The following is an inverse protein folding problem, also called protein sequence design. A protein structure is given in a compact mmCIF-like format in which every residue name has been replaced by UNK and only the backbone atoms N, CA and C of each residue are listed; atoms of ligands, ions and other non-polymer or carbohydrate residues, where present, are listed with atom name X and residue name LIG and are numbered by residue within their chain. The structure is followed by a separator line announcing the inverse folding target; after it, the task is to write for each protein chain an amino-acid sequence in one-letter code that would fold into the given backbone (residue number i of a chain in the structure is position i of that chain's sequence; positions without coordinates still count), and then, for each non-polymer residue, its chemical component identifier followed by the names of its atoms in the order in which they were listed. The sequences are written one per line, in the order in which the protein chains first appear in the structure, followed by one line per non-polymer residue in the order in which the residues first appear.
data_IF_956193020334
#
_entry.id   IF_956193020334
#
_cell.length_a   1.000
_cell.length_b   1.000
_cell.length_c   1.000
_cell.angle_alpha   90.00
_cell.angle_beta   90.00
_cell.angle_gamma   90.00
#
_symmetry.space_group_name_H-M   'P 1'
#
loop_
_entity.id
_entity.type
_entity.pdbx_description
1 polymer ?
#
# COMPACT_ATOMS: atom_id res chain seq x y z
N UNK A 1 -4.02 18.27 -24.03
CA UNK A 1 -3.76 18.54 -22.56
C UNK A 1 -1.91 17.66 -22.78
N UNK A 2 -1.17 18.37 -22.17
CA UNK A 2 -0.05 17.68 -22.07
C UNK A 2 0.42 17.05 -20.53
N UNK A 3 0.15 15.79 -19.58
CA UNK A 3 0.16 15.53 -19.09
C UNK A 3 1.69 14.66 -18.30
N UNK A 4 2.14 15.04 -17.23
CA UNK A 4 3.42 14.86 -16.36
C UNK A 4 2.46 13.37 -14.85
N UNK A 5 3.48 12.78 -15.28
CA UNK A 5 3.05 11.72 -14.71
C UNK A 5 3.90 10.87 -13.50
N UNK A 6 4.30 11.38 -12.14
CA UNK A 6 5.44 11.55 -11.23
C UNK A 6 5.53 10.03 -9.70
N UNK A 7 6.27 8.97 -9.89
CA UNK A 7 6.12 8.55 -9.22
C UNK A 7 7.04 8.36 -8.35
N UNK A 8 7.29 7.93 -6.87
CA UNK A 8 8.59 7.77 -6.73
C UNK A 8 9.57 7.07 -6.69
N UNK A 9 9.34 5.89 -7.11
CA UNK A 9 10.13 4.51 -7.68
C UNK A 9 9.23 3.15 -8.21
N UNK A 10 10.33 2.66 -9.33
CA UNK A 10 9.00 1.70 -10.24
C UNK A 10 10.14 0.55 -9.68
N UNK A 11 10.06 -0.12 -8.67
CA UNK A 11 11.09 -1.44 -8.47
C UNK A 11 9.96 -2.40 -8.03
N UNK A 12 8.44 -2.88 -8.86
CA UNK A 12 7.80 -3.90 -8.67
C UNK A 12 6.25 -2.87 -8.48
N UNK A 13 5.52 -4.06 -8.94
CA UNK A 13 3.91 -4.06 -8.42
C UNK A 13 3.62 -4.38 -7.14
N UNK A 14 3.27 -2.77 -6.49
CA UNK A 14 2.60 -2.95 -5.32
C UNK A 14 1.24 -2.14 -5.26
N UNK A 15 0.50 -1.72 -4.85
CA UNK A 15 -0.61 -1.14 -4.64
C UNK A 15 -0.49 0.45 -5.21
N UNK A 16 0.35 0.90 -5.13
CA UNK A 16 0.72 2.41 -5.61
C UNK A 16 1.18 2.65 -7.34
N UNK A 17 2.06 1.30 -7.41
CA UNK A 17 1.84 0.80 -9.40
C UNK A 17 0.86 0.46 -9.64
N UNK A 18 -0.44 -0.36 -8.95
CA UNK A 18 -1.83 -0.76 -9.46
C UNK A 18 -2.18 0.35 -9.79
N UNK A 19 -2.19 1.70 -9.09
CA UNK A 19 -2.91 2.67 -9.20
C UNK A 19 -2.09 3.53 -10.62
N UNK A 20 -1.02 3.77 -10.48
CA UNK A 20 -0.37 4.20 -11.13
C UNK A 20 -0.35 3.28 -12.64
N UNK A 21 -0.86 2.33 -12.88
CA UNK A 21 -1.17 1.30 -14.18
C UNK A 21 -2.70 1.85 -14.70
N UNK A 22 -3.12 1.65 -14.06
CA UNK A 22 -4.74 2.53 -14.14
C UNK A 22 -4.53 3.80 -14.68
N UNK A 23 -4.05 4.57 -14.32
CA UNK A 23 -3.69 5.88 -15.23
C UNK A 23 -2.90 6.58 -16.04
N UNK A 24 -1.73 4.88 -16.13
CA UNK A 24 -1.29 5.27 -17.39
C UNK A 24 -1.71 4.16 -18.15
N UNK A 25 -3.09 3.56 -18.37
CA UNK A 25 -4.02 2.80 -19.44
C UNK A 25 -4.64 4.35 -20.05
N UNK A 26 -5.26 4.91 -19.05
CA UNK A 26 -6.26 6.19 -19.28
C UNK A 26 -5.14 7.21 -19.97
N UNK A 27 -4.59 7.50 -19.77
CA UNK A 27 -2.91 8.51 -20.51
C UNK A 27 -2.08 8.12 -20.88
N UNK A 28 -2.43 7.25 -22.21
CA UNK A 28 -1.16 6.46 -22.78
C UNK A 28 0.16 7.58 -23.30
N UNK A 29 -0.18 8.87 -23.57
CA UNK A 29 0.46 9.80 -24.04
C UNK A 29 1.18 10.48 -23.17
N UNK A 30 1.05 10.27 -21.98
CA UNK A 30 1.50 10.83 -20.63
C UNK A 30 3.32 10.71 -20.33
N UNK A 31 3.77 11.52 -19.74
CA UNK A 31 5.37 11.54 -20.16
C UNK A 31 5.29 10.61 -17.99
N UNK A 32 6.04 10.00 -18.08
CA UNK A 32 6.01 9.54 -16.70
C UNK A 32 7.61 9.52 -16.12
N UNK A 33 7.85 10.61 -15.07
CA UNK A 33 8.67 10.48 -13.85
C UNK A 33 8.83 10.02 -12.87
N UNK A 34 10.15 9.04 -12.35
CA UNK A 34 11.13 8.79 -11.06
C UNK A 34 11.69 8.41 -10.73
N UNK A 35 12.34 8.75 -9.39
CA UNK A 35 13.35 8.60 -8.74
C UNK A 35 14.44 7.43 -9.90
N UNK A 36 13.64 6.22 -9.38
CA UNK A 36 14.49 5.09 -9.62
C UNK A 36 13.62 4.04 -10.63
N UNK A 37 14.19 3.30 -11.89
CA UNK A 37 13.39 2.22 -12.34
C UNK A 37 13.77 1.15 -12.79
N UNK A 38 13.80 0.09 -12.32
CA UNK A 38 13.84 -1.41 -12.73
C UNK A 38 13.22 -1.67 -13.74
N UNK A 39 13.79 -1.79 -14.88
CA UNK A 39 13.53 -2.34 -16.12
C UNK A 39 12.67 -3.78 -15.97
N UNK A 40 11.40 -3.87 -16.61
CA UNK A 40 10.74 -5.38 -16.36
C UNK A 40 10.03 -5.25 -14.98
N UNK A 41 10.43 -4.31 -14.11
CA UNK A 41 9.68 -4.77 -12.59
C UNK A 41 8.18 -4.60 -12.44
N UNK A 42 7.77 -3.61 -13.48
CA UNK A 42 6.41 -3.17 -13.46
C UNK A 42 5.43 -3.57 -14.46
N UNK A 43 4.59 -3.07 -14.65
CA UNK A 43 3.65 -3.75 -15.72
C UNK A 43 3.97 -3.71 -17.38
N UNK A 44 3.61 -3.30 -17.99
CA UNK A 44 3.51 -2.87 -19.49
C UNK A 44 2.94 -1.79 -19.51
N UNK A 45 2.10 -1.45 -18.94
CA UNK A 45 1.49 -0.34 -19.25
C UNK A 45 2.20 0.61 -18.70
N UNK A 46 3.10 0.63 -17.44
CA UNK A 46 4.05 1.56 -16.99
C UNK A 46 4.97 1.17 -17.82
N UNK A 47 5.44 0.30 -18.23
CA UNK A 47 6.86 -0.01 -18.93
C UNK A 47 6.83 1.35 -20.36
N UNK A 48 5.35 0.88 -20.95
CA UNK A 48 5.57 1.12 -22.26
C UNK A 48 5.65 3.23 -22.43
N UNK A 49 5.43 4.04 -21.42
CA UNK A 49 5.48 5.37 -21.34
C UNK A 49 6.95 5.80 -20.78
N UNK A 50 7.94 4.85 -20.54
CA UNK A 50 9.88 4.78 -20.38
C UNK A 50 9.77 5.89 -19.88
N UNK A 51 9.71 5.52 -18.45
CA UNK A 51 9.97 6.34 -17.63
C UNK A 51 11.76 7.39 -17.22
N UNK A 52 11.12 8.38 -17.50
CA UNK A 52 12.56 9.37 -16.97
C UNK A 52 12.79 9.10 -15.81
N UNK A 53 13.92 9.03 -15.28
CA UNK A 53 14.68 8.72 -14.14
C UNK A 53 15.43 10.20 -13.42
N UNK A 54 16.14 10.12 -12.47
CA UNK A 54 16.71 10.68 -11.58
C UNK A 54 17.94 10.42 -11.75
N UNK A 55 18.92 11.30 -11.39
CA UNK A 55 20.18 11.30 -11.43
C UNK A 55 20.55 9.31 -10.07
N UNK A 56 19.66 9.22 -9.31
CA UNK A 56 19.69 8.68 -8.15
C UNK A 56 19.50 7.20 -9.01
N UNK A 57 19.42 6.88 -10.05
CA UNK A 57 19.45 5.97 -11.17
C UNK A 57 21.01 5.23 -11.63
N UNK A 58 21.66 5.91 -11.75
CA UNK A 58 22.82 6.06 -12.04
C UNK A 58 23.98 5.60 -10.49
N UNK A 59 23.32 5.61 -9.22
CA UNK A 59 24.12 5.34 -8.09
C UNK A 59 24.74 3.94 -8.12
N UNK A 60 25.38 3.46 -7.15
CA UNK A 60 25.94 2.17 -7.57
C UNK A 60 24.99 1.18 -6.27
N UNK A 61 24.97 -0.23 -7.01
CA UNK A 61 23.99 -0.94 -6.60
C UNK A 61 22.68 -0.39 -6.25
N UNK A 62 22.04 0.39 -7.20
CA UNK A 62 20.80 0.92 -6.78
C UNK A 62 19.52 0.18 -6.70
N UNK A 63 19.60 -0.87 -7.70
CA UNK A 63 18.88 -1.59 -7.91
C UNK A 63 18.48 -2.50 -6.45
N UNK A 64 19.36 -2.42 -5.67
CA UNK A 64 19.28 -3.33 -4.08
C UNK A 64 19.52 -2.20 -2.95
N UNK A 65 20.18 -1.21 -3.08
CA UNK A 65 20.38 -0.09 -1.96
C UNK A 65 19.71 1.66 -2.22
N UNK A 66 18.75 1.49 -3.57
CA UNK A 66 17.44 2.46 -3.55
C UNK A 66 17.76 3.26 -2.37
N UNK A 67 17.14 2.65 -1.48
CA UNK A 67 16.19 3.49 -0.40
C UNK A 67 17.23 3.67 0.81
N UNK A 68 19.05 3.47 1.04
CA UNK A 68 19.72 4.26 1.20
C UNK A 68 20.37 5.32 0.68
N UNK A 69 19.67 5.60 -0.35
CA UNK A 69 19.98 6.76 -0.86
C UNK A 69 18.68 7.95 -0.69
N UNK A 70 17.94 7.71 0.07
CA UNK A 70 16.84 8.27 0.47
C UNK A 70 17.32 10.00 1.24
N UNK A 71 18.30 10.33 1.91
CA UNK A 71 19.25 11.43 2.17
C UNK A 71 18.91 12.56 0.78
N UNK A 72 19.36 11.80 -0.54
CA UNK A 72 19.34 12.44 -1.55
C UNK A 72 18.14 12.75 -2.42
N UNK A 73 16.98 11.94 -2.41
CA UNK A 73 15.87 12.15 -2.72
C UNK A 73 15.21 13.61 -3.10
N UNK A 74 15.21 14.08 -1.94
CA UNK A 74 14.51 15.72 -2.01
C UNK A 74 15.34 16.37 -3.50
N UNK A 75 16.93 16.41 -3.32
CA UNK A 75 17.33 16.99 -4.87
C UNK A 75 17.10 16.28 -6.01
N UNK A 76 16.83 14.99 -6.06
CA UNK A 76 16.84 14.26 -6.86
C UNK A 76 15.14 14.67 -7.88
N UNK A 77 14.15 15.08 -7.03
CA UNK A 77 13.19 15.17 -7.25
C UNK A 77 13.08 16.40 -7.64
N UNK A 78 13.44 17.59 -6.80
CA UNK A 78 13.62 18.97 -7.48
C UNK A 78 14.18 19.10 -8.66
N UNK A 79 14.87 18.13 -9.19
CA UNK A 79 15.52 18.42 -10.79
C UNK A 79 14.82 18.46 -11.90
N UNK A 80 13.85 17.55 -11.52
CA UNK A 80 12.55 17.66 -12.65
C UNK A 80 12.09 19.01 -12.84
N UNK A 81 11.56 19.10 -14.55
CA UNK A 81 11.31 20.50 -14.60
C UNK A 81 10.22 20.00 -15.08
N UNK A 82 9.04 20.66 -15.28
CA UNK A 82 7.86 20.38 -15.79
C UNK A 82 6.84 21.85 -16.59
N UNK A 83 7.66 22.68 -17.09
CA UNK A 83 7.23 24.12 -17.73
C UNK A 83 6.75 23.90 -18.86
N UNK A 84 6.80 22.62 -19.43
CA UNK A 84 6.31 22.45 -20.68
C UNK A 84 5.26 21.44 -20.74
N UNK A 85 4.28 21.30 -19.22
CA UNK A 85 3.53 20.38 -19.01
C UNK A 85 2.07 21.65 -18.87
N UNK A 86 0.90 20.86 -19.28
CA UNK A 86 -0.30 21.39 -18.68
C UNK A 86 -0.63 21.36 -17.49
N UNK A 87 -0.14 20.00 -16.50
CA UNK A 87 -0.77 19.40 -15.45
C UNK A 87 0.26 18.07 -15.19
N UNK A 88 0.81 18.16 -13.89
CA UNK A 88 1.18 17.26 -12.92
C UNK A 88 0.45 16.47 -12.12
N UNK A 89 1.00 15.20 -12.59
CA UNK A 89 0.37 14.14 -11.34
C UNK A 89 0.83 13.23 -10.67
N UNK A 90 1.10 13.56 -9.52
CA UNK A 90 2.12 12.62 -8.35
C UNK A 90 1.44 11.91 -7.81
N UNK A 91 1.79 10.67 -7.93
CA UNK A 91 1.46 9.61 -6.98
C UNK A 91 2.54 9.23 -5.94
N UNK A 92 2.28 9.64 -4.72
CA UNK A 92 3.39 9.66 -3.74
C UNK A 92 3.17 9.04 -2.40
N UNK A 93 4.13 8.15 -1.97
CA UNK A 93 4.37 7.50 -1.03
C UNK A 93 5.54 8.14 0.18
N UNK A 94 6.25 8.68 -0.59
CA UNK A 94 8.12 9.93 -0.37
C UNK A 94 8.05 10.95 -0.62
N UNK A 95 9.03 11.68 -1.80
CA UNK A 95 9.32 12.55 -2.17
C UNK A 95 8.12 13.31 -3.29
N UNK A 96 7.53 12.68 -3.90
CA UNK A 96 7.18 12.66 -5.47
C UNK A 96 5.71 13.93 -5.75
N UNK A 97 5.30 14.02 -4.22
CA UNK A 97 4.39 15.72 -4.44
C UNK A 97 5.67 16.95 -4.43
N UNK A 98 6.76 16.77 -4.14
CA UNK A 98 7.60 18.01 -4.15
C UNK A 98 8.07 18.03 -5.16
N UNK A 99 7.74 18.24 -6.13
CA UNK A 99 8.38 18.42 -7.36
C UNK A 99 8.28 19.26 -8.20
N UNK A 100 7.00 19.97 -8.03
CA UNK A 100 7.07 21.86 -8.32
C UNK A 100 6.80 23.12 -6.90
N UNK A 101 7.46 24.12 -7.98
CA UNK A 101 6.80 24.90 -6.95
C UNK A 101 5.61 25.62 -7.11
N UNK A 102 4.49 26.06 -6.00
CA UNK A 102 3.71 26.51 -6.41
C UNK A 102 3.48 27.94 -7.47
N UNK A 103 2.60 27.77 -8.18
CA UNK A 103 2.12 28.79 -9.77
C UNK A 103 2.99 28.28 -10.95
N UNK A 104 3.68 27.65 -10.67
CA UNK A 104 4.43 27.20 -12.21
C UNK A 104 3.28 26.71 -13.27
N UNK A 105 3.08 25.31 -12.29
CA UNK A 105 2.11 24.22 -13.29
C UNK A 105 1.15 23.80 -12.15
N UNK A 106 -0.09 23.49 -12.51
CA UNK A 106 -0.93 22.81 -11.69
C UNK A 106 -0.45 21.54 -10.98
N UNK A 107 -0.84 20.98 -9.97
CA UNK A 107 0.16 19.56 -9.58
C UNK A 107 -1.35 19.10 -8.44
N UNK A 108 -2.02 18.09 -9.12
CA UNK A 108 -2.74 16.73 -8.12
C UNK A 108 -2.01 15.86 -7.40
N UNK A 109 -1.95 15.65 -6.10
CA UNK A 109 -1.50 14.72 -5.28
C UNK A 109 -2.28 13.91 -5.28
N UNK A 110 -2.22 12.08 -6.02
CA UNK A 110 -2.54 11.42 -5.30
C UNK A 110 -1.51 10.70 -4.11
N UNK A 111 -1.98 11.24 -3.02
CA UNK A 111 -0.92 11.09 -2.02
C UNK A 111 -0.97 9.30 -1.55
N UNK A 112 -0.68 8.16 -1.50
CA UNK A 112 -0.36 6.96 -1.23
C UNK A 112 -0.49 6.85 0.21
N UNK A 113 0.36 7.41 1.06
CA UNK A 113 0.54 8.01 2.15
C UNK A 113 1.53 9.13 3.03
N UNK A 114 1.52 9.66 3.96
CA UNK A 114 2.78 10.84 4.06
C UNK A 114 3.74 9.89 4.29
N UNK A 115 4.93 10.45 4.73
CA UNK A 115 6.40 9.52 4.80
C UNK A 115 6.25 9.13 6.09
N UNK A 116 5.82 7.72 6.08
CA UNK A 116 5.78 6.75 7.68
C UNK A 116 6.66 7.29 8.76
N UNK A 117 8.28 6.16 8.09
CA UNK A 117 9.20 6.18 8.55
C UNK A 117 9.82 7.44 8.97
N UNK A 118 9.55 8.93 8.39
CA UNK A 118 9.53 10.09 8.85
C UNK A 118 8.88 10.83 10.10
N UNK A 119 7.78 10.48 9.58
CA UNK A 119 6.65 11.18 11.10
C UNK A 119 6.21 10.09 12.03
N UNK A 120 5.89 8.59 11.82
CA UNK A 120 5.15 7.91 12.85
C UNK A 120 5.75 6.94 13.13
N UNK A 121 6.46 6.29 12.04
CA UNK A 121 7.63 5.04 12.52
C UNK A 121 8.62 4.68 12.18
N UNK A 122 9.11 5.82 12.55
CA UNK A 122 10.89 5.69 13.26
C UNK A 122 11.47 4.52 13.63
N UNK A 123 10.26 3.78 14.52
CA UNK A 123 11.11 2.99 15.61
C UNK A 123 11.08 1.57 14.77
N UNK A 124 9.98 1.64 14.15
CA UNK A 124 10.03 0.27 13.09
C UNK A 124 11.00 -0.03 11.96
N UNK A 125 10.92 1.53 11.61
CA UNK A 125 12.62 1.10 10.51
C UNK A 125 13.82 1.36 10.80
N UNK A 126 13.91 2.10 11.92
CA UNK A 126 15.39 2.62 12.19
C UNK A 126 15.81 2.57 13.54
N UNK A 127 14.77 1.75 14.07
CA UNK A 127 14.89 1.72 16.20
C UNK A 127 15.92 0.92 16.58
N UNK A 128 16.23 1.15 17.39
CA UNK A 128 17.66 0.30 18.11
C UNK A 128 17.74 -1.19 18.10
N UNK A 129 16.46 -1.72 17.80
CA UNK A 129 16.35 -3.12 17.86
C UNK A 129 16.15 -3.92 16.38
N UNK A 130 16.47 -2.72 15.32
CA UNK A 130 16.52 -2.55 13.93
C UNK A 130 17.99 -2.96 13.35
N UNK A 131 18.43 -1.24 13.50
CA UNK A 131 19.73 -1.12 13.01
C UNK A 131 20.84 -1.23 13.99
N UNK A 132 20.43 -1.16 15.50
CA UNK A 132 21.35 -0.76 16.67
C UNK A 132 21.69 0.68 16.66
N UNK A 133 21.94 0.45 18.28
CA UNK A 133 21.66 2.32 19.01
C UNK A 133 22.17 3.19 18.30
N UNK A 134 23.65 3.02 17.75
CA UNK A 134 24.36 3.94 17.00
C UNK A 134 24.04 4.64 15.89
N UNK A 135 23.64 3.14 14.89
CA UNK A 135 22.75 4.14 14.03
C UNK A 135 21.52 4.53 13.76
N UNK A 136 20.97 3.92 14.96
CA UNK A 136 19.48 4.56 15.08
C UNK A 136 19.83 6.34 15.57
N UNK A 137 20.27 6.31 16.26
CA UNK A 137 20.66 7.91 16.78
C UNK A 137 21.48 8.62 15.77
N UNK A 138 22.10 8.29 14.47
CA UNK A 138 22.56 9.17 13.47
C UNK A 138 21.30 9.42 12.79
N UNK A 139 20.38 8.37 12.36
CA UNK A 139 19.37 8.66 11.69
C UNK A 139 17.73 9.37 12.30
N UNK A 140 17.73 9.54 13.27
CA UNK A 140 16.89 10.54 14.00
C UNK A 140 17.27 12.19 13.33
N UNK A 141 18.18 12.65 13.56
CA UNK A 141 18.43 13.97 13.13
C UNK A 141 17.94 13.95 11.40
N UNK A 142 18.20 13.24 10.68
CA UNK A 142 18.40 12.86 9.29
C UNK A 142 16.90 12.91 8.69
N UNK A 143 16.27 11.95 9.53
CA UNK A 143 14.79 11.79 9.37
C UNK A 143 13.74 12.88 10.12
N UNK A 144 14.10 13.62 11.03
CA UNK A 144 13.16 14.92 11.44
C UNK A 144 13.48 15.50 10.71
N UNK A 145 15.12 15.84 9.68
CA UNK A 145 15.27 16.95 8.66
C UNK A 145 14.50 16.56 7.32
N UNK A 146 14.28 15.30 7.29
CA UNK A 146 13.25 14.84 6.27
C UNK A 146 12.05 15.08 6.23
N UNK A 147 11.38 15.12 7.33
CA UNK A 147 10.04 15.25 7.73
C UNK A 147 9.62 16.82 7.86
N UNK A 148 10.88 17.39 8.38
CA UNK A 148 10.51 19.18 7.95
C UNK A 148 10.68 19.43 6.50
N UNK A 149 11.47 18.74 5.59
CA UNK A 149 11.45 18.92 4.07
C UNK A 149 9.94 18.74 3.36
N UNK A 150 9.31 17.33 3.34
CA UNK A 150 8.46 16.81 3.58
C UNK A 150 7.38 17.79 3.64
N UNK A 151 6.96 18.38 5.37
CA UNK A 151 5.95 19.38 5.34
C UNK A 151 5.89 20.53 4.69
N UNK A 152 7.42 20.96 4.41
CA UNK A 152 7.64 22.69 3.82
C UNK A 152 7.53 22.70 2.05
N UNK A 153 7.46 21.52 1.82
CA UNK A 153 7.26 21.25 -0.04
C UNK A 153 5.92 20.78 0.32
N UNK A 154 4.68 20.82 1.16
CA UNK A 154 3.18 20.07 0.99
C UNK A 154 2.48 21.26 0.07
N UNK A 155 2.77 22.74 -0.01
CA UNK A 155 2.40 23.28 -0.67
C UNK A 155 2.71 23.89 -2.02
N UNK A 156 3.49 22.63 -2.71
CA UNK A 156 3.60 22.74 -3.89
C UNK A 156 2.80 21.79 -4.94
N UNK A 157 2.22 20.63 -3.87
CA UNK A 157 0.72 20.47 -4.62
C UNK A 157 -0.52 21.33 -4.43
N UNK A 158 -1.03 21.98 -5.22
CA UNK A 158 -2.36 22.31 -5.63
C UNK A 158 -3.41 21.50 -4.76
N UNK A 159 -3.38 20.51 -5.28
CA UNK A 159 -4.51 19.79 -4.69
C UNK A 159 -4.32 18.06 -4.25
N UNK A 160 -5.10 18.16 -3.00
CA UNK A 160 -4.43 16.13 -2.37
C UNK A 160 -5.56 15.65 -2.71
N UNK A 161 -5.29 14.38 -3.07
CA UNK A 161 -6.56 13.23 -3.50
C UNK A 161 -5.96 12.21 -2.72
N UNK A 162 -6.86 11.63 -1.28
CA UNK A 162 -6.11 10.75 -0.89
C UNK A 162 -7.10 9.27 -1.20
N UNK A 163 -5.44 8.22 -0.69
CA UNK A 163 -6.09 7.12 -0.74
C UNK A 163 -7.48 6.20 0.11
N UNK A 164 -7.40 7.05 1.33
CA UNK A 164 -8.47 6.89 2.10
C UNK A 164 -8.91 7.62 3.37
N UNK A 165 -10.02 8.15 3.86
CA UNK A 165 -10.50 9.29 5.16
C UNK A 165 -9.14 8.95 5.80
N UNK A 166 -8.87 7.60 5.87
CA UNK A 166 -7.16 7.99 7.35
C UNK A 166 -6.26 8.13 6.94
N UNK A 167 -5.87 8.29 5.49
CA UNK A 167 -4.83 9.05 4.68
C UNK A 167 -5.16 10.71 4.72
N UNK A 168 -6.54 10.64 4.58
CA UNK A 168 -6.51 12.04 4.45
C UNK A 168 -6.66 12.91 5.75
N UNK A 169 -6.81 12.45 6.99
CA UNK A 169 -6.59 12.68 8.35
C UNK A 169 -4.82 12.49 8.42
N UNK A 170 -4.00 12.03 7.93
CA UNK A 170 -2.75 12.04 8.25
C UNK A 170 -2.29 13.42 7.44
N UNK A 171 -2.66 13.39 6.42
CA UNK A 171 -2.56 14.85 5.39
C UNK A 171 -2.39 16.08 6.11
N UNK A 172 -4.44 16.10 6.48
CA UNK A 172 -4.39 17.35 7.57
C UNK A 172 -3.48 17.44 8.07
N UNK A 173 -3.07 16.17 9.59
CA UNK A 173 -2.11 16.29 10.69
C UNK A 173 -1.05 16.84 10.45
N UNK A 174 -0.12 16.03 9.16
CA UNK A 174 1.28 16.87 9.12
C UNK A 174 1.49 18.30 7.95
N UNK A 175 0.73 17.90 7.07
CA UNK A 175 0.92 18.75 5.84
C UNK A 175 0.07 20.24 6.04
N UNK A 176 -1.33 20.25 6.89
CA UNK A 176 -1.91 20.99 7.18
C UNK A 176 -2.85 21.56 5.85
N UNK A 177 -3.09 19.95 5.17
CA UNK A 177 -4.11 20.55 3.91
C UNK A 177 -5.06 19.92 3.80
N UNK A 178 -6.15 20.32 3.01
CA UNK A 178 -7.17 19.66 2.87
C UNK A 178 -7.40 18.39 1.72
N UNK A 179 -7.78 17.06 1.71
CA UNK A 179 -7.91 15.86 0.58
C UNK A 179 -8.76 15.66 0.55
N UNK A 180 -9.65 15.53 -0.73
CA UNK A 180 -10.40 14.92 -1.45
C UNK A 180 -10.17 13.43 -0.76
N UNK A 181 -11.02 11.91 -0.90
CA UNK A 181 -10.90 10.52 -1.00
C UNK A 181 -11.30 9.79 -2.60
N UNK A 182 -10.30 9.41 -2.82
CA UNK A 182 -10.46 8.70 -3.98
C UNK A 182 -10.15 7.26 -3.80
N UNK A 183 -10.41 6.45 -3.69
CA UNK A 183 -9.88 4.58 -3.01
C UNK A 183 -9.10 4.32 -4.47
N UNK A 184 -8.18 3.64 -3.77
CA UNK A 184 -7.64 2.55 -5.24
C UNK A 184 -8.03 1.54 -6.22
N UNK A 185 -7.69 1.05 -6.61
CA UNK A 185 -8.28 0.37 -7.60
C UNK A 185 -8.47 -1.43 -6.90
N UNK A 186 -9.52 -2.72 -6.86
CA UNK A 186 -9.05 -3.47 -7.00
C UNK A 186 -9.11 -4.30 -8.40
N UNK A 187 -8.20 -4.80 -8.58
CA UNK A 187 -8.54 -6.07 -10.03
C UNK A 187 -9.54 -6.79 -9.54
N UNK A 188 -11.10 -6.12 -9.61
CA UNK A 188 -12.00 -7.38 -9.49
C UNK A 188 -12.60 -8.01 -10.58
N UNK A 189 -11.80 -7.62 -11.83
CA UNK A 189 -11.94 -8.64 -13.36
C UNK A 189 -11.11 -9.85 -13.03
N UNK A 190 -9.68 -9.94 -11.86
CA UNK A 190 -9.35 -11.02 -12.35
C UNK A 190 -9.35 -11.80 -10.78
N UNK A 191 -9.40 -10.86 -9.66
CA UNK A 191 -10.14 -11.72 -8.49
C UNK A 191 -11.71 -12.00 -8.25
N UNK A 192 -11.82 -12.62 -8.46
CA UNK A 192 -13.31 -13.18 -9.03
C UNK A 192 -13.72 -14.48 -7.93
N UNK A 193 -15.05 -14.91 -7.28
CA UNK A 193 -15.39 -16.37 -6.57
C UNK A 193 -15.23 -17.35 -8.18
N UNK A 194 -15.03 -18.48 -7.37
CA UNK A 194 -15.70 -19.74 -8.34
C UNK A 194 -16.55 -20.39 -7.16
N UNK A 195 -16.48 -21.50 -7.84
CA UNK A 195 -17.34 -22.95 -7.33
C UNK A 195 -16.12 -23.88 -6.14
N UNK A 196 -14.98 -23.26 -5.85
CA UNK A 196 -13.88 -23.65 -5.16
C UNK A 196 -15.11 -23.51 -3.39
N UNK A 197 -14.88 -24.46 -2.90
CA UNK A 197 -15.09 -24.60 -1.54
C UNK A 197 -14.15 -23.94 -0.85
N UNK A 198 -14.33 -23.51 0.10
CA UNK A 198 -13.65 -22.99 1.45
C UNK A 198 -12.90 -23.82 2.21
N UNK A 199 -11.45 -24.23 2.41
CA UNK A 199 -10.74 -25.02 3.04
C UNK A 199 -10.67 -24.74 4.68
N UNK A 200 -10.30 -25.34 5.38
CA UNK A 200 -10.28 -24.38 6.87
C UNK A 200 -9.11 -24.45 7.45
N UNK A 201 -8.53 -23.00 6.77
CA UNK A 201 -7.46 -22.24 6.95
C UNK A 201 -7.30 -21.06 6.70
N UNK A 202 -6.61 -20.19 7.48
CA UNK A 202 -6.45 -18.94 7.33
C UNK A 202 -5.54 -18.61 6.49
N UNK A 203 -5.59 -17.29 6.01
CA UNK A 203 -4.69 -16.61 5.06
C UNK A 203 -4.18 -15.00 5.25
N UNK A 204 -2.96 -14.72 5.26
CA UNK A 204 -2.13 -13.86 5.51
C UNK A 204 -0.98 -13.45 3.70
N UNK A 205 -1.63 -12.45 3.05
CA UNK A 205 -1.42 -11.92 1.92
C UNK A 205 -0.32 -10.91 1.94
N UNK A 206 0.72 -10.92 2.53
CA UNK A 206 1.30 -9.57 2.88
C UNK A 206 3.17 -9.82 2.74
N UNK A 207 3.85 -8.20 2.99
CA UNK A 207 5.34 -8.17 2.99
C UNK A 207 5.68 -8.32 4.57
N UNK A 208 6.14 -9.13 4.57
CA UNK A 208 6.59 -9.96 6.23
C UNK A 208 7.81 -8.36 6.56
N UNK A 209 6.82 -7.48 7.26
CA UNK A 209 7.69 -6.40 8.15
C UNK A 209 7.13 -5.72 9.14
N UNK A 210 7.91 -5.69 10.13
CA UNK A 210 7.14 -5.25 11.45
C UNK A 210 5.89 -4.88 11.72
N UNK A 211 5.65 -4.01 11.22
CA UNK A 211 4.09 -2.91 11.52
C UNK A 211 2.96 -3.95 10.56
N UNK A 212 2.80 -4.58 9.29
CA UNK A 212 1.98 -6.43 9.40
C UNK A 212 1.47 -6.88 10.70
N UNK A 213 2.83 -7.22 11.42
CA UNK A 213 2.04 -7.55 12.57
C UNK A 213 1.84 -9.54 12.37
N UNK A 214 2.30 -9.92 11.31
CA UNK A 214 2.30 -11.44 11.09
C UNK A 214 2.21 -11.90 12.87
N UNK A 215 2.84 -11.85 13.33
CA UNK A 215 3.40 -12.55 14.92
C UNK A 215 1.81 -12.56 15.33
N UNK A 216 1.27 -11.53 15.52
CA UNK A 216 0.29 -11.45 16.24
C UNK A 216 -1.40 -12.88 15.31
N UNK A 217 -0.68 -12.62 14.09
CA UNK A 217 -1.59 -14.12 13.32
C UNK A 217 -1.33 -15.43 13.40
N UNK A 218 -0.15 -15.56 13.24
CA UNK A 218 0.79 -16.92 13.95
C UNK A 218 0.10 -17.09 15.07
N UNK A 219 0.38 -16.12 16.25
CA UNK A 219 -0.24 -16.68 17.48
C UNK A 219 -1.89 -17.11 17.94
N UNK A 220 -2.50 -15.95 17.30
CA UNK A 220 -4.29 -16.31 17.10
C UNK A 220 -4.34 -17.52 16.29
N UNK A 221 -3.62 -18.06 15.35
CA UNK A 221 -4.30 -19.07 14.36
C UNK A 221 -3.92 -20.15 15.61
N UNK A 222 -3.22 -20.35 16.16
CA UNK A 222 -2.30 -21.04 17.06
C UNK A 222 -3.16 -21.48 17.96
N UNK A 223 -3.98 -20.49 18.39
CA UNK A 223 -4.91 -20.76 19.81
C UNK A 223 -6.48 -21.22 19.40
N UNK A 224 -6.58 -20.45 18.20
CA UNK A 224 -7.97 -20.95 17.92
C UNK A 224 -8.06 -22.25 16.92
N UNK A 225 -6.42 -22.94 16.87
CA UNK A 225 -6.36 -23.83 16.51
C UNK A 225 -6.76 -24.74 14.58
N UNK A 226 -6.17 -23.23 13.89
CA UNK A 226 -6.63 -22.82 12.62
C UNK A 226 -5.27 -23.18 11.89
N UNK A 227 -4.41 -23.79 10.63
CA UNK A 227 -3.81 -23.41 9.67
C UNK A 227 -3.63 -22.29 9.15
N UNK A 228 -2.38 -21.94 9.30
CA UNK A 228 -1.70 -20.49 8.68
C UNK A 228 -1.10 -20.81 7.75
N UNK A 229 -1.48 -20.44 6.35
CA UNK A 229 -0.68 -19.89 5.35
C UNK A 229 -0.48 -18.55 4.89
N UNK A 230 0.84 -18.10 5.20
CA UNK A 230 1.53 -17.04 4.72
C UNK A 230 2.42 -16.68 3.10
N UNK A 231 1.43 -15.98 2.54
CA UNK A 231 2.19 -15.78 0.90
C UNK A 231 2.92 -14.23 1.00
N UNK A 232 4.01 -13.94 0.33
CA UNK A 232 4.85 -12.96 0.99
C UNK A 232 6.23 -13.24 1.42
N UNK A 233 6.93 -12.16 1.54
CA UNK A 233 8.24 -12.52 2.08
C UNK A 233 8.39 -10.72 2.08
N UNK A 234 9.87 -11.05 3.44
CA UNK A 234 10.41 -9.57 3.71
C UNK A 234 11.55 -9.95 4.88
N UNK A 235 11.99 -8.78 5.44
CA UNK A 235 13.01 -8.75 6.22
C UNK A 235 13.08 -9.96 7.48
N UNK A 236 11.40 -9.92 8.24
CA UNK A 236 11.28 -10.56 9.32
C UNK A 236 10.88 -12.04 9.16
N UNK A 237 10.85 -13.02 7.92
CA UNK A 237 10.68 -13.90 7.18
C UNK A 237 11.36 -14.97 8.83
N UNK A 238 12.40 -15.09 8.90
CA UNK A 238 13.32 -15.48 9.66
C UNK A 238 12.97 -15.62 10.94
N UNK A 239 12.56 -14.42 11.78
CA UNK A 239 12.53 -14.40 12.81
C UNK A 239 10.83 -14.84 13.42
N UNK A 240 9.74 -14.48 12.26
CA UNK A 240 8.43 -15.43 12.12
C UNK A 240 8.54 -17.02 12.26
N UNK A 241 9.42 -17.49 11.00
CA UNK A 241 9.64 -18.93 10.94
C UNK A 241 9.81 -19.24 12.39
N UNK A 242 10.99 -18.65 12.89
CA UNK A 242 11.64 -19.72 14.09
C UNK A 242 10.24 -19.21 15.42
N UNK A 243 9.62 -18.03 15.30
CA UNK A 243 7.91 -17.90 16.31
C UNK A 243 7.50 -18.92 16.36
N UNK A 244 7.17 -19.34 14.64
CA UNK A 244 6.16 -20.30 14.19
C UNK A 244 6.20 -22.09 15.04
N UNK A 245 8.00 -22.11 14.74
CA UNK A 245 8.51 -23.28 15.25
C UNK A 245 7.93 -23.70 16.87
N UNK A 246 8.56 -22.44 17.48
CA UNK A 246 8.66 -22.70 18.32
C UNK A 246 7.63 -22.83 19.24
N UNK A 247 6.00 -22.11 18.84
CA UNK A 247 5.12 -21.93 19.48
C UNK A 247 3.99 -23.01 18.97
N UNK A 248 4.95 -24.09 18.02
CA UNK A 248 4.02 -25.35 17.69
C UNK A 248 2.70 -24.86 16.85
N UNK A 249 2.69 -23.66 16.04
CA UNK A 249 1.79 -23.33 15.40
C UNK A 249 2.07 -23.98 13.88
N UNK A 250 0.82 -24.35 13.65
CA UNK A 250 0.32 -25.10 12.04
C UNK A 250 0.62 -23.94 10.94
N UNK A 251 1.88 -23.63 10.35
CA UNK A 251 2.03 -22.13 9.62
C UNK A 251 2.95 -22.93 8.20
N UNK A 252 2.48 -22.53 7.16
CA UNK A 252 2.93 -22.54 5.64
C UNK A 252 3.25 -21.58 5.04
N UNK A 253 4.79 -21.02 5.42
CA UNK A 253 5.65 -20.00 4.57
C UNK A 253 5.67 -20.33 3.30
N UNK A 254 4.40 -19.60 2.00
CA UNK A 254 4.66 -20.04 0.51
C UNK A 254 5.98 -19.04 -0.27
N UNK A 255 6.41 -17.76 0.48
CA UNK A 255 7.16 -17.35 0.06
C UNK A 255 6.41 -15.78 -1.56
N UNK A 256 7.17 -15.86 -2.16
CA UNK A 256 6.35 -14.72 -2.86
C UNK A 256 5.93 -15.68 -4.24
N UNK A 257 4.15 -15.51 -4.57
CA UNK A 257 4.09 -16.31 -5.41
C UNK A 257 3.08 -15.45 -6.46
N UNK A 258 2.90 -16.47 -7.50
CA UNK A 258 2.43 -15.34 -8.74
C UNK A 258 0.69 -15.19 -8.33
N UNK A 259 -0.12 -13.84 -8.78
CA UNK A 259 -1.04 -12.97 -8.51
C UNK A 259 -2.07 -14.40 -8.86
N UNK A 260 -1.94 -15.36 -9.97
CA UNK A 260 -2.81 -16.34 -10.03
C UNK A 260 -2.83 -17.30 -8.90
N UNK A 261 -2.00 -17.70 -8.02
CA UNK A 261 -2.16 -18.58 -6.93
C UNK A 261 -2.72 -18.02 -5.79
N UNK A 262 -2.30 -16.29 -5.61
CA UNK A 262 -2.89 -15.30 -4.65
C UNK A 262 -4.55 -15.70 -4.72
N UNK A 263 -4.80 -15.71 -5.97
CA UNK A 263 -6.11 -15.93 -6.43
C UNK A 263 -6.74 -17.02 -5.87
N UNK A 264 -6.09 -18.07 -5.70
CA UNK A 264 -6.30 -19.75 -6.11
C UNK A 264 -6.65 -19.65 -4.34
N UNK A 265 -5.16 -19.11 -4.03
CA UNK A 265 -5.35 -19.26 -2.03
C UNK A 265 -6.72 -18.31 -1.23
N UNK A 266 -6.70 -17.38 -1.85
CA UNK A 266 -8.26 -16.51 -1.37
C UNK A 266 -9.42 -17.21 -1.94
N UNK A 267 -9.87 -18.07 -2.82
CA UNK A 267 -10.79 -18.47 -3.26
C UNK A 267 -11.29 -19.98 -2.17
N UNK A 268 -9.61 -20.19 -1.65
CA UNK A 268 -10.12 -21.78 -0.82
C UNK A 268 -9.91 -21.52 0.74
N UNK A 269 -9.00 -20.32 1.27
CA UNK A 269 -9.21 -19.80 2.65
C UNK A 269 -10.26 -19.32 3.30
N UNK A 270 -10.86 -19.70 4.66
CA UNK A 270 -11.95 -19.63 4.90
C UNK A 270 -11.97 -18.26 5.51
N UNK A 271 -10.89 -17.40 6.36
CA UNK A 271 -10.57 -15.91 6.09
C UNK A 271 -9.66 -15.73 5.87
N UNK A 272 -9.31 -14.37 5.42
CA UNK A 272 -7.90 -13.27 5.34
C UNK A 272 -8.21 -12.60 6.12
N UNK A 273 -6.61 -12.72 6.96
CA UNK A 273 -6.42 -11.83 8.13
C UNK A 273 -5.27 -10.51 7.51
N UNK A 274 -5.96 -9.75 8.75
CA UNK A 274 -4.93 -8.03 8.31
C UNK A 274 -4.43 -7.56 10.00
N UNK A 275 -3.89 -8.25 10.64
CA UNK A 275 -3.10 -7.93 11.71
C UNK A 275 -2.97 -6.62 12.17
N UNK A 276 -1.96 -5.72 10.99
CA UNK A 276 -1.63 -4.70 11.26
C UNK A 276 -2.06 -3.38 10.67
N UNK A 277 -1.84 -2.41 11.12
CA UNK A 277 -2.54 -0.91 10.97
C UNK A 277 -2.50 -0.66 9.35
N UNK A 278 -3.06 -0.48 8.34
CA UNK A 278 -2.60 -0.03 6.72
C UNK A 278 -2.84 1.21 6.69
N UNK A 279 -2.74 1.83 5.88
CA UNK A 279 -3.63 3.26 4.66
C UNK A 279 -4.65 2.90 4.71
N UNK A 280 -4.82 2.03 3.43
CA UNK A 280 -6.22 1.62 2.84
C UNK A 280 -6.69 -0.05 3.21
N UNK A 281 -5.65 -1.02 2.71
CA UNK A 281 -5.75 -2.27 2.69
C UNK A 281 -6.36 -2.55 1.46
N UNK A 282 -5.65 -3.42 0.49
CA UNK A 282 -5.85 -3.91 -0.79
C UNK A 282 -6.26 -4.99 -0.46
N UNK A 283 -5.57 -5.75 -0.07
CA UNK A 283 -5.51 -7.23 0.53
C UNK A 283 -6.94 -8.18 1.08
N UNK A 284 -7.56 -7.15 1.72
CA UNK A 284 -8.87 -7.59 2.43
C UNK A 284 -10.17 -7.15 1.16
N UNK A 285 -9.76 -6.28 0.42
CA UNK A 285 -10.52 -6.42 -0.93
C UNK A 285 -10.07 -7.17 -1.76
N UNK A 286 -9.12 -7.92 -2.05
CA UNK A 286 -8.91 -9.02 -3.39
C UNK A 286 -9.68 -9.76 -2.45
N UNK A 287 -9.88 -10.43 -1.37
CA UNK A 287 -9.95 -11.51 -0.80
C UNK A 287 -11.56 -11.31 -1.07
N UNK A 288 -12.61 -10.03 -0.65
CA UNK A 288 -13.67 -10.02 -0.73
C UNK A 288 -14.20 -10.15 -2.12
N UNK A 289 -13.07 -9.51 -3.02
CA UNK A 289 -13.62 -10.02 -4.60
C UNK A 289 -13.88 -11.25 -5.16
N UNK A 290 -12.53 -12.23 -3.95
CA UNK A 290 -13.13 -13.77 -4.43
C UNK A 290 -14.03 -14.59 -3.37
N UNK A 291 -15.09 -13.39 -3.33
CA UNK A 291 -16.02 -13.48 -1.93
C UNK A 291 -15.83 -14.36 -0.69
N UNK A 292 -14.51 -13.82 0.15
CA UNK A 292 -14.20 -14.46 1.59
C UNK A 292 -14.51 -13.52 2.23
N UNK A 293 -14.52 -13.44 3.73
CA UNK A 293 -14.30 -12.87 4.94
C UNK A 293 -12.98 -12.81 4.91
N UNK A 294 -12.84 -11.19 5.61
CA UNK A 294 -11.48 -10.79 6.22
C UNK A 294 -11.69 -11.01 7.84
N UNK A 295 -10.54 -10.89 8.84
CA UNK A 295 -9.97 -10.38 10.02
C UNK A 295 -9.43 -9.35 10.38
N UNK A 296 -9.75 -8.15 10.57
CA UNK A 296 -8.69 -7.31 10.37
C UNK A 296 -8.67 -6.36 11.87
N UNK A 297 -7.65 -5.73 11.98
CA UNK A 297 -7.44 -4.72 12.91
C UNK A 297 -8.87 -3.84 12.93
N UNK A 298 -9.16 -3.37 13.62
CA UNK A 298 -10.45 -2.19 13.46
C UNK A 298 -9.64 -1.00 13.43
N UNK A 299 -8.93 -0.61 12.56
CA UNK A 299 -8.15 0.47 13.16
C UNK A 299 -7.57 0.65 11.44
N UNK A 300 -7.00 2.17 10.83
CA UNK A 300 -6.60 2.47 9.53
C UNK A 300 -7.91 2.77 8.55
N UNK A 301 -7.53 2.28 7.15
CA UNK A 301 -8.04 1.96 6.10
C UNK A 301 -8.84 0.34 5.93
N UNK A 302 -8.62 -0.68 7.20
CA UNK A 302 -9.50 -1.49 7.37
C UNK A 302 -10.89 -1.20 8.01
N UNK A 303 -11.15 -0.24 8.56
CA UNK A 303 -12.36 0.25 8.82
C UNK A 303 -13.15 1.06 7.56
N UNK A 304 -12.59 1.21 6.63
CA UNK A 304 -13.32 1.75 5.64
C UNK A 304 -13.33 0.39 3.86
N UNK A 305 -12.32 -0.45 4.36
CA UNK A 305 -12.46 -1.80 3.54
C UNK A 305 -13.30 -2.39 3.95
N UNK A 306 -13.72 -2.86 5.06
CA UNK A 306 -14.43 -4.60 5.97
C UNK A 306 -15.39 -3.40 6.66
N UNK A 307 -16.57 -3.98 6.39
CA UNK A 307 -17.76 -3.92 7.31
C UNK A 307 -17.91 -4.84 8.39
N UNK A 308 -18.42 -4.39 9.28
CA UNK A 308 -18.08 -5.54 10.58
C UNK A 308 -19.47 -6.58 10.40
N UNK A 309 -19.39 -7.63 10.77
CA UNK A 309 -20.21 -8.49 10.25
C UNK A 309 -20.67 -8.71 8.89
N UNK A 310 -20.65 -7.75 8.18
CA UNK A 310 -20.87 -8.47 6.80
C UNK A 310 -20.24 -9.00 5.95
N UNK A 311 -18.58 -7.99 5.60
CA UNK A 311 -17.73 -8.52 4.46
C UNK A 311 -16.47 -9.06 5.61
N UNK A 312 -16.42 -9.15 7.03
CA UNK A 312 -15.72 -9.58 7.50
C UNK A 312 -15.76 -9.40 8.76
N UNK A 313 -14.67 -9.64 10.20
CA UNK A 313 -14.76 -9.06 11.14
C UNK A 313 -13.60 -7.60 11.20
N UNK A 314 -13.83 -7.09 12.53
CA UNK A 314 -13.12 -5.99 12.67
C UNK A 314 -12.80 -6.17 14.21
N UNK A 315 -12.03 -6.21 14.55
CA UNK A 315 -11.14 -6.44 15.75
C UNK A 315 -10.23 -5.45 16.55
N UNK A 316 -10.97 -4.88 17.70
CA UNK A 316 -10.72 -3.36 18.13
C UNK A 316 -9.31 -3.74 19.28
N UNK A 317 -8.94 -4.72 19.90
CA UNK A 317 -7.66 -5.38 20.34
C UNK A 317 -6.63 -5.78 19.31
N UNK A 318 -5.83 -4.75 19.41
CA UNK A 318 -4.55 -5.44 18.94
C UNK A 318 -3.80 -7.16 19.33
N UNK A 319 -4.73 -7.68 20.13
CA UNK A 319 -3.83 -8.82 20.64
C UNK A 319 -4.59 -10.03 19.96
N UNK A 320 -3.08 -10.93 19.97
CA UNK A 320 -3.34 -12.01 19.42
C UNK A 320 -4.92 -13.12 20.15
N UNK A 321 -5.43 -13.23 21.09
CA UNK A 321 -6.52 -13.29 22.09
C UNK A 321 -7.94 -13.05 21.61
N UNK A 322 -7.70 -11.70 20.92
CA UNK A 322 -8.97 -11.43 20.83
C UNK A 322 -9.27 -11.34 18.71
N UNK A 323 -8.11 -11.65 18.28
CA UNK A 323 -8.05 -11.99 16.80
C UNK A 323 -8.24 -13.74 16.91
N UNK A 324 -8.40 -14.30 17.73
CA UNK A 324 -8.35 -15.98 17.77
C UNK A 324 -10.05 -16.04 17.97
N UNK A 325 -10.54 -15.39 18.74
CA UNK A 325 -12.32 -15.31 18.92
C UNK A 325 -12.38 -15.02 17.76
N UNK A 326 -12.12 -13.78 17.24
CA UNK A 326 -12.88 -13.47 15.74
C UNK A 326 -12.47 -14.16 14.84
N UNK A 327 -11.54 -15.05 14.57
CA UNK A 327 -11.02 -15.97 13.77
C UNK A 327 -11.92 -17.21 14.04
N UNK A 328 -11.87 -17.93 14.82
CA UNK A 328 -12.80 -18.58 15.39
C UNK A 328 -14.34 -18.45 15.27
N UNK A 329 -14.78 -17.27 15.25
CA UNK A 329 -15.87 -16.51 15.14
C UNK A 329 -16.25 -16.48 13.53
N UNK A 330 -15.56 -15.98 12.53
CA UNK A 330 -15.43 -16.34 11.25
C UNK A 330 -15.60 -17.19 10.47
N UNK A 331 -14.80 -18.29 10.68
CA UNK A 331 -15.02 -19.79 10.20
C UNK A 331 -16.36 -20.62 10.61
N UNK A 332 -17.12 -19.92 11.95
CA UNK A 332 -18.04 -20.70 12.07
C UNK A 332 -19.46 -19.99 11.53
N UNK A 333 -19.32 -18.78 10.93
CA UNK A 333 -20.86 -17.96 10.45
C UNK A 333 -20.30 -17.97 9.21
N UNK A 334 -21.86 -18.09 9.33
CA UNK A 334 -22.11 -18.13 7.47
C UNK A 334 -21.80 -16.44 7.14
N UNK A 335 -21.36 -16.15 6.12
CA UNK A 335 -21.22 -14.95 5.37
C UNK A 335 -22.16 -15.30 3.99
N UNK A 336 -22.55 -13.78 3.03
CA UNK A 336 -22.95 -13.97 2.29
C UNK A 336 -21.96 -13.20 0.94
N UNK A 337 -21.22 -14.50 -0.06
CA UNK A 337 -20.06 -14.45 -0.65
C UNK A 337 -20.66 -13.33 -1.51
N UNK A 338 -22.10 -13.15 -2.25
CA UNK A 338 -22.47 -12.31 -3.41
C UNK A 338 -22.20 -11.04 -2.56
N UNK A 339 -22.80 -10.69 -1.13
CA UNK A 339 -22.68 -8.90 -0.72
C UNK A 339 -21.12 -8.92 -0.37
N UNK A 340 -20.41 -9.98 -0.09
CA UNK A 340 -19.13 -9.73 0.12
C UNK A 340 -18.46 -9.19 -1.32
N UNK A 341 -18.85 -9.60 -2.39
CA UNK A 341 -18.21 -10.10 -3.64
C UNK A 341 -18.67 -8.29 -4.09
N UNK A 342 -20.00 -7.96 -4.41
CA UNK A 342 -20.79 -6.30 -4.66
C UNK A 342 -19.84 -5.56 -3.54
N UNK A 343 -19.36 -6.11 -2.14
CA UNK A 343 -18.60 -4.58 -1.59
C UNK A 343 -17.72 -4.31 -2.37
N UNK A 344 -16.49 -5.60 -2.92
CA UNK A 344 -15.48 -5.13 -2.88
C UNK A 344 -15.43 -4.36 -4.63
N UNK A 345 -16.71 -4.66 -5.45
CA UNK A 345 -16.83 -3.94 -6.71
C UNK A 345 -16.62 -2.68 -6.76
N UNK A 346 -17.06 -1.84 -5.34
CA UNK A 346 -17.02 -0.78 -5.21
C UNK A 346 -16.24 0.26 -5.21
N UNK A 347 -14.73 -1.12 -5.11
CA UNK A 347 -13.11 -0.76 -5.66
C UNK A 347 -13.18 -1.14 -6.57
N UNK A 348 -13.71 -1.13 -8.14
CA UNK A 348 -13.44 -1.52 -9.27
C UNK A 348 -11.86 -0.60 -9.60
N UNK A 349 -11.42 -1.02 -10.31
CA UNK A 349 -10.24 0.03 -11.40
C UNK A 349 -10.54 0.77 -12.69
N UNK A 350 -11.79 0.23 -13.09
CA UNK A 350 -12.91 0.98 -13.51
C UNK A 350 -13.65 2.33 -12.86
N UNK A 351 -14.20 2.07 -11.92
CA UNK A 351 -14.60 3.70 -10.88
C UNK A 351 -13.02 3.90 -10.46
N UNK A 352 -12.22 4.00 -9.88
CA UNK A 352 -10.62 4.39 -9.76
C UNK A 352 -10.16 5.42 -11.03
N UNK A 353 -10.13 4.73 -12.27
CA UNK A 353 -9.90 5.25 -13.44
C UNK A 353 -10.86 6.55 -14.08
N UNK A 354 -12.09 6.09 -13.80
CA UNK A 354 -13.45 7.33 -14.11
C UNK A 354 -13.01 8.18 -12.78
N UNK A 355 -13.40 8.28 -11.89
CA UNK A 355 -12.87 9.63 -10.99
C UNK A 355 -11.81 9.92 -11.19
N UNK A 356 -10.32 9.24 -11.20
CA UNK A 356 -9.54 9.85 -11.40
C UNK A 356 -8.84 11.24 -12.75
N UNK A 357 -9.84 10.41 -13.87
CA UNK A 357 -9.75 10.94 -15.18
C UNK A 357 -10.60 11.74 -15.03
N UNK A 358 -12.04 11.77 -14.08
CA UNK A 358 -12.57 13.48 -13.85
C UNK A 358 -12.02 14.02 -13.17
N UNK A 359 -10.78 14.03 -12.16
CA UNK A 359 -10.30 15.06 -11.54
C UNK A 359 -9.17 15.51 -12.48
N UNK A 360 -8.61 14.78 -13.42
CA UNK A 360 -7.33 15.02 -14.44
C UNK A 360 -8.12 15.61 -15.61
N UNK A 361 -9.37 15.61 -15.87
CA UNK A 361 -9.73 16.61 -17.17
C UNK A 361 -10.45 17.51 -16.84
N UNK A 362 -11.07 17.79 -15.40
CA UNK A 362 -11.85 19.14 -15.35
C UNK A 362 -10.51 20.02 -14.68
N UNK A 363 -10.15 20.67 -15.20
CA UNK A 363 -9.00 21.88 -14.52
C UNK A 363 -9.84 23.38 -13.92
N UNK A 364 -11.06 23.15 -13.94
CA UNK A 364 -11.74 24.54 -13.45
C UNK A 364 -12.01 24.49 -12.01
N UNK A 365 -11.33 23.75 -11.07
CA UNK A 365 -11.21 24.17 -9.91
C UNK A 365 -9.59 23.87 -9.11
N UNK A 366 -8.88 24.22 -10.06
CA UNK A 366 -7.13 24.00 -9.09
C UNK A 366 -7.48 26.01 -9.05
#
# INVERSE_FOLDING_TARGET
MKLALVHDWLTGMRGGEKALEVICERFPEAELFTLVHIRGSVSPAIERLRPHTSFVQYLPLVKRLYRHYLPLFPTAIEQFSFDRFDLVVSLSHCCAKSIVHPGRVPHLCYCLTPMRYAWDQFDAYFGPDRIGALPSRVMRPVMARLARWDRDTADRADRYVAISHYVAGRIGRYYNREASVVYPPVDTRFFHPDATPPERFALVVSALVPYKRIDIAIDACRRANVPLKIAGDGPDRGALTRAASASGAAVEFLGRVPDEDIRALYRRAAVTLLPGEEDFGIVPLEAQACGRPVVALGRGGACETVIDGETGLLVDDPGAEAFADHIAQAITRRFDAAAIRTHAERFSRERFGDEMSALILEPAAW
#
